data_IF_657705527811
#
_entry.id   IF_657705527811
#
_cell.length_a   1.000
_cell.length_b   1.000
_cell.length_c   1.000
_cell.angle_alpha   90.00
_cell.angle_beta   90.00
_cell.angle_gamma   90.00
#
_symmetry.space_group_name_H-M   'P 1'
#
loop_
_entity.id
_entity.type
_entity.pdbx_description
1 polymer ?
#
# COMPACT_ATOMS: atom_id res chain seq x y z
N UNK A 1 40.38 -9.19 18.49
CA UNK A 1 40.35 -7.57 18.83
C UNK A 1 39.06 -6.97 18.86
N UNK A 2 38.57 -6.90 19.76
CA UNK A 2 37.57 -6.03 19.51
C UNK A 2 37.07 -4.91 19.21
N UNK A 3 36.17 -4.61 18.45
CA UNK A 3 36.30 -3.48 17.33
C UNK A 3 36.45 -2.06 18.43
N UNK A 4 37.31 -1.19 17.98
CA UNK A 4 37.28 0.02 19.22
C UNK A 4 36.43 0.69 19.43
N UNK A 5 35.64 0.87 20.41
CA UNK A 5 34.94 2.07 21.21
C UNK A 5 35.28 3.24 20.93
N UNK A 6 34.42 4.54 20.61
CA UNK A 6 34.64 5.81 20.85
C UNK A 6 32.89 6.97 21.19
N UNK A 7 32.83 7.15 22.14
CA UNK A 7 32.08 8.12 22.35
C UNK A 7 32.31 9.49 22.59
N UNK A 8 31.11 10.68 21.88
CA UNK A 8 31.33 11.72 21.52
C UNK A 8 30.52 12.29 21.35
N UNK A 9 30.22 13.83 20.79
CA UNK A 9 28.99 14.34 20.85
C UNK A 9 29.06 15.23 19.31
N UNK A 10 27.78 15.31 18.47
CA UNK A 10 28.06 16.47 17.68
C UNK A 10 27.15 17.29 17.97
N UNK A 11 27.09 18.69 17.64
CA UNK A 11 26.65 19.91 17.69
C UNK A 11 25.23 19.99 16.47
N UNK A 12 24.22 20.29 17.18
CA UNK A 12 23.29 20.65 16.08
C UNK A 12 22.52 21.68 17.12
N UNK A 13 21.51 22.04 15.98
CA UNK A 13 20.62 23.49 16.64
C UNK A 13 20.22 23.98 17.49
N UNK A 14 19.39 22.67 18.31
CA UNK A 14 19.05 22.67 19.70
C UNK A 14 19.88 21.99 20.61
N UNK A 15 21.02 21.39 20.45
CA UNK A 15 21.58 20.64 21.22
C UNK A 15 22.53 19.69 20.90
N UNK A 16 23.39 18.93 21.77
CA UNK A 16 24.18 18.23 21.78
C UNK A 16 23.96 17.02 21.24
N UNK A 17 24.17 16.16 20.05
CA UNK A 17 23.60 14.74 19.91
C UNK A 17 24.74 13.69 20.52
N UNK A 18 24.44 12.87 21.06
CA UNK A 18 25.39 12.05 21.76
C UNK A 18 25.78 10.95 20.37
N UNK A 19 27.04 10.21 20.21
CA UNK A 19 26.89 9.31 19.88
C UNK A 19 28.16 8.42 20.21
N UNK A 20 27.79 6.93 19.47
CA UNK A 20 29.05 5.85 19.89
C UNK A 20 29.39 5.30 18.36
N UNK A 21 30.67 5.38 18.16
CA UNK A 21 31.18 4.84 17.09
C UNK A 21 31.85 3.55 17.37
N UNK A 22 31.99 2.38 16.57
CA UNK A 22 32.66 1.29 16.65
C UNK A 22 33.58 0.98 15.02
N UNK A 23 34.80 0.87 14.96
CA UNK A 23 35.50 0.67 14.08
C UNK A 23 36.41 1.91 13.40
N UNK A 24 36.72 1.59 11.66
CA UNK A 24 37.60 2.19 11.22
C UNK A 24 37.15 3.50 10.59
N UNK A 25 37.25 4.81 10.54
CA UNK A 25 35.83 5.55 9.52
C UNK A 25 36.27 5.51 8.15
N UNK A 26 37.47 5.01 7.99
CA UNK A 26 37.72 4.56 6.52
C UNK A 26 36.33 3.56 5.93
N UNK A 27 35.71 2.96 6.80
CA UNK A 27 34.85 2.02 6.13
C UNK A 27 33.79 2.47 6.04
N UNK A 28 32.24 1.89 5.03
CA UNK A 28 31.49 2.26 4.90
C UNK A 28 30.53 2.20 6.20
N UNK A 29 30.12 3.75 5.82
CA UNK A 29 29.40 3.82 7.04
C UNK A 29 28.04 3.15 7.39
N UNK A 30 27.34 3.18 8.69
CA UNK A 30 25.90 2.02 9.27
C UNK A 30 25.87 3.11 10.31
N UNK A 31 24.69 3.80 10.39
CA UNK A 31 23.96 4.39 10.99
C UNK A 31 23.00 3.48 11.98
N UNK A 32 23.09 3.67 13.20
CA UNK A 32 22.39 2.65 14.17
C UNK A 32 21.17 3.80 15.04
N UNK A 33 20.01 3.48 14.85
CA UNK A 33 18.94 4.15 15.06
C UNK A 33 18.14 3.23 16.17
N UNK A 34 18.48 3.61 17.89
CA UNK A 34 17.53 2.73 18.92
C UNK A 34 16.02 3.49 18.40
N UNK A 35 15.45 2.60 19.57
CA UNK A 35 14.03 2.41 20.14
C UNK A 35 13.27 3.59 20.59
N UNK A 36 12.30 3.56 21.17
CA UNK A 36 11.75 4.74 21.94
C UNK A 36 12.04 4.33 23.50
N UNK A 37 12.51 5.56 24.30
CA UNK A 37 13.02 5.45 25.83
C UNK A 37 14.53 4.69 25.43
N UNK A 38 15.40 4.04 24.86
CA UNK A 38 16.20 3.70 24.35
C UNK A 38 17.62 4.04 24.50
N UNK A 39 18.68 4.14 23.93
CA UNK A 39 20.11 4.51 23.63
C UNK A 39 20.85 3.50 22.42
N UNK A 40 21.76 4.44 22.14
CA UNK A 40 22.73 3.20 21.62
C UNK A 40 23.58 2.61 21.81
N UNK A 41 23.62 2.71 23.04
CA UNK A 41 24.35 1.52 23.79
C UNK A 41 23.33 0.02 23.94
N UNK A 42 22.49 0.01 23.59
CA UNK A 42 21.42 -1.18 23.46
C UNK A 42 21.99 -1.81 21.61
N UNK A 43 22.85 -1.24 21.37
CA UNK A 43 23.65 -1.88 19.83
C UNK A 43 24.85 -2.64 19.84
N UNK A 44 25.43 -2.40 21.51
CA UNK A 44 26.73 -2.87 21.64
C UNK A 44 26.74 -4.78 21.94
N UNK A 45 25.77 -5.54 21.70
CA UNK A 45 25.45 -6.85 21.70
C UNK A 45 25.31 -7.45 20.19
N UNK A 46 24.61 -6.37 19.41
CA UNK A 46 24.82 -6.52 17.97
C UNK A 46 26.12 -6.17 17.52
N UNK A 47 26.62 -5.23 17.73
CA UNK A 47 27.78 -4.88 16.92
C UNK A 47 28.56 -5.97 17.26
N UNK A 48 29.14 -6.51 17.83
CA UNK A 48 30.00 -7.73 18.69
C UNK A 48 29.85 -8.65 17.48
N UNK A 49 28.61 -9.10 16.90
CA UNK A 49 28.75 -9.87 16.03
C UNK A 49 28.30 -9.12 14.75
N UNK A 50 28.65 -7.98 14.44
CA UNK A 50 28.57 -7.55 13.21
C UNK A 50 29.62 -7.59 12.48
N UNK A 51 30.15 -7.77 11.09
CA UNK A 51 31.14 -7.83 10.23
C UNK A 51 31.71 -6.38 10.42
N UNK A 52 33.20 -6.80 10.52
CA UNK A 52 34.29 -5.78 11.03
C UNK A 52 34.51 -4.59 10.10
N UNK A 53 34.55 -4.91 8.75
CA UNK A 53 34.61 -3.82 7.58
C UNK A 53 34.08 -2.60 7.41
N UNK A 54 33.18 -1.87 8.32
CA UNK A 54 32.07 -0.86 8.56
C UNK A 54 32.08 -0.12 9.61
N UNK A 55 32.20 0.71 9.48
CA UNK A 55 31.88 2.11 10.68
C UNK A 55 30.25 1.96 10.96
N UNK A 56 30.74 1.36 12.30
CA UNK A 56 29.11 1.47 13.23
C UNK A 56 28.72 2.92 13.74
N UNK A 57 28.06 3.70 13.79
CA UNK A 57 27.82 5.08 14.33
C UNK A 57 26.16 4.33 14.69
N UNK A 58 26.60 4.53 16.18
CA UNK A 58 25.06 4.68 17.23
C UNK A 58 24.49 6.10 17.48
N UNK A 59 23.60 6.85 17.72
CA UNK A 59 23.52 7.91 18.08
C UNK A 59 22.10 7.88 18.85
N UNK A 60 22.37 8.52 20.32
CA UNK A 60 21.29 9.12 21.14
C UNK A 60 20.08 9.81 20.45
N UNK A 61 19.64 9.47 20.29
CA UNK A 61 17.86 10.73 19.54
C UNK A 61 17.69 11.21 20.81
N UNK A 62 17.35 12.74 19.90
CA UNK A 62 17.35 13.77 20.91
C UNK A 62 16.15 13.73 22.22
N UNK A 63 16.50 14.26 23.07
CA UNK A 63 15.89 13.75 24.85
C UNK A 63 15.73 12.12 25.18
N UNK A 64 17.10 11.54 24.32
CA UNK A 64 17.27 10.17 24.81
C UNK A 64 18.94 9.96 24.96
N UNK A 65 19.30 9.08 26.26
CA UNK A 65 20.76 8.56 26.07
C UNK A 65 21.17 9.55 26.83
N UNK A 66 22.16 10.30 26.17
CA UNK A 66 22.84 11.00 26.76
C UNK A 66 22.80 12.50 25.67
N UNK A 67 22.11 12.37 24.32
CA UNK A 67 21.55 13.48 23.72
C UNK A 67 20.82 14.24 24.33
N UNK A 68 20.99 16.20 24.36
CA UNK A 68 20.04 16.92 24.57
C UNK A 68 18.83 16.85 23.90
N UNK A 69 17.59 17.29 24.80
CA UNK A 69 16.30 17.23 24.79
C UNK A 69 16.20 18.76 23.37
N UNK A 70 15.10 18.73 22.34
CA UNK A 70 14.48 19.77 22.08
C UNK A 70 14.51 20.74 23.08
N UNK A 71 14.29 21.70 22.70
CA UNK A 71 13.70 23.05 23.51
C UNK A 71 12.25 22.89 24.20
N UNK A 72 12.13 23.37 25.46
CA UNK A 72 10.97 23.24 25.95
C UNK A 72 9.53 24.30 25.24
N UNK A 73 8.38 23.19 24.96
CA UNK A 73 7.21 24.04 24.58
C UNK A 73 7.21 23.26 22.90
N UNK A 74 8.01 23.09 22.33
CA UNK A 74 7.71 22.31 21.38
C UNK A 74 7.70 21.07 20.93
N UNK A 75 6.27 20.88 20.34
CA UNK A 75 5.20 19.44 19.87
C UNK A 75 6.48 18.59 19.46
N UNK A 76 7.11 17.32 19.70
CA UNK A 76 8.08 16.32 19.16
C UNK A 76 7.51 15.89 18.37
N UNK A 77 7.87 15.71 16.71
CA UNK A 77 7.02 14.67 16.06
C UNK A 77 8.27 13.86 15.26
N UNK A 78 8.24 13.02 14.97
CA UNK A 78 8.72 12.19 14.19
C UNK A 78 9.91 13.01 13.41
N UNK A 79 9.11 14.07 12.46
CA UNK A 79 10.41 14.87 11.67
C UNK A 79 11.25 15.24 12.45
N UNK A 80 11.07 15.56 13.40
CA UNK A 80 12.00 16.57 14.12
C UNK A 80 13.44 15.26 14.57
N UNK A 81 12.83 13.69 14.94
CA UNK A 81 13.65 12.88 15.25
C UNK A 81 14.55 12.52 13.99
N UNK A 82 14.12 12.71 12.78
CA UNK A 82 14.58 12.53 11.66
C UNK A 82 15.57 14.03 10.92
N UNK A 83 15.40 14.88 11.56
CA UNK A 83 16.13 15.97 11.59
C UNK A 83 17.53 15.55 12.08
N UNK A 84 17.21 15.22 13.28
CA UNK A 84 18.71 14.61 14.31
C UNK A 84 19.28 13.89 13.40
N UNK A 85 18.62 12.76 12.78
CA UNK A 85 19.77 11.84 11.68
C UNK A 85 20.39 12.38 10.63
N UNK A 86 19.52 13.60 9.58
CA UNK A 86 19.99 14.57 8.63
C UNK A 86 21.67 15.19 9.63
N UNK A 87 21.17 15.62 10.54
CA UNK A 87 22.14 16.62 11.32
C UNK A 87 23.63 15.87 11.32
N UNK A 88 23.32 14.94 11.91
CA UNK A 88 24.42 13.27 12.17
C UNK A 88 24.97 13.38 10.75
N UNK A 89 24.16 12.61 9.33
CA UNK A 89 24.28 12.56 8.16
C UNK A 89 25.33 13.95 7.19
N UNK A 90 24.97 14.94 8.11
CA UNK A 90 25.65 15.93 7.18
C UNK A 90 27.15 16.28 7.88
N UNK A 91 26.98 16.06 9.46
CA UNK A 91 28.01 16.25 9.75
C UNK A 91 29.35 15.03 9.27
N UNK A 92 28.99 13.99 9.61
CA UNK A 92 29.77 13.01 8.81
C UNK A 92 30.07 12.99 7.24
N UNK A 93 29.59 13.91 6.85
CA UNK A 93 29.61 14.30 5.14
C UNK A 93 29.33 13.04 4.60
N UNK A 94 28.42 12.50 5.54
CA UNK A 94 28.19 10.56 4.47
C UNK A 94 27.18 11.36 3.25
N UNK A 95 27.82 10.82 1.78
CA UNK A 95 27.02 10.93 0.26
C UNK A 95 25.53 9.38 0.71
N UNK A 96 26.38 8.65 0.99
CA UNK A 96 25.88 7.01 1.29
C UNK A 96 25.79 6.67 2.41
N UNK A 97 25.14 5.81 2.75
CA UNK A 97 25.48 4.75 4.17
C UNK A 97 24.25 4.08 4.50
N UNK A 98 24.58 3.22 5.16
CA UNK A 98 23.48 1.70 5.93
C UNK A 98 22.71 2.63 7.44
N UNK A 99 21.46 1.95 7.21
CA UNK A 99 20.36 2.39 8.29
C UNK A 99 20.30 1.16 8.73
N UNK A 100 20.29 1.01 10.37
CA UNK A 100 20.04 0.05 11.26
C UNK A 100 18.79 0.05 12.12
N UNK A 101 17.54 -0.10 12.38
CA UNK A 101 16.49 0.81 13.09
C UNK A 101 16.25 -0.04 14.00
N UNK A 102 15.72 -0.10 15.15
CA UNK A 102 15.30 -0.69 16.24
C UNK A 102 13.96 -0.26 15.99
N UNK A 103 13.19 -1.04 16.85
CA UNK A 103 11.75 -0.13 17.35
C UNK A 103 11.28 1.34 16.87
N UNK A 104 11.41 1.80 17.15
CA UNK A 104 11.34 3.33 16.96
C UNK A 104 12.00 3.79 15.80
N UNK A 105 12.94 3.22 16.13
CA UNK A 105 14.71 3.71 15.00
C UNK A 105 13.96 3.00 13.51
N UNK A 106 13.41 2.18 13.18
CA UNK A 106 12.79 1.62 12.12
C UNK A 106 12.47 2.60 11.95
N UNK A 107 11.18 3.00 12.44
CA UNK A 107 9.80 3.64 11.88
C UNK A 107 10.04 5.18 10.92
N UNK A 108 11.71 5.67 11.35
CA UNK A 108 12.05 6.85 10.70
C UNK A 108 11.43 6.86 9.25
N UNK A 109 12.23 5.85 8.46
CA UNK A 109 11.88 5.75 7.27
C UNK A 109 11.52 4.35 6.87
N UNK A 110 9.95 3.62 6.00
CA UNK A 110 10.51 2.56 5.38
C UNK A 110 10.87 2.50 4.00
N UNK A 111 12.23 2.94 4.09
CA UNK A 111 12.82 3.06 2.75
C UNK A 111 13.97 1.51 2.31
N UNK A 112 14.30 1.47 1.13
CA UNK A 112 15.30 0.70 0.90
C UNK A 112 15.91 1.41 -0.45
N UNK A 113 17.44 0.83 -0.49
CA UNK A 113 18.04 1.27 -1.52
C UNK A 113 19.10 2.68 -1.39
N UNK A 114 19.95 2.84 -2.40
CA UNK A 114 20.46 4.62 -2.09
C UNK A 114 19.37 5.47 -2.89
N UNK A 115 19.88 6.68 -1.92
CA UNK A 115 18.53 7.88 -1.88
C UNK A 115 19.20 8.69 -3.25
N UNK A 116 20.16 8.35 -3.89
CA UNK A 116 21.07 9.00 -5.44
C UNK A 116 20.11 8.55 -6.19
N UNK A 117 19.54 7.08 -5.99
CA UNK A 117 18.91 6.23 -7.02
C UNK A 117 17.59 6.89 -7.42
N UNK A 118 17.09 6.41 -8.89
CA UNK A 118 15.71 6.90 -9.57
C UNK A 118 14.68 6.31 -8.58
N UNK A 119 13.43 7.91 -7.69
CA UNK A 119 12.58 7.15 -6.63
C UNK A 119 11.64 6.38 -7.18
N UNK A 120 11.22 5.36 -5.88
CA UNK A 120 9.84 4.65 -6.53
C UNK A 120 9.20 5.09 -5.25
N UNK A 121 7.95 5.08 -5.29
CA UNK A 121 6.38 5.32 -4.05
C UNK A 121 6.09 4.38 -4.22
N UNK A 122 6.09 3.71 -2.91
CA UNK A 122 5.21 2.48 -2.73
C UNK A 122 3.90 2.77 -1.60
N UNK A 123 2.53 2.94 -2.41
CA UNK A 123 1.28 2.89 -1.72
C UNK A 123 0.42 1.94 -1.54
N UNK A 124 0.13 1.51 -0.49
CA UNK A 124 -0.36 0.68 -0.27
C UNK A 124 -2.20 0.61 0.46
N UNK A 125 -2.64 -0.70 0.38
CA UNK A 125 -4.42 -0.59 0.10
C UNK A 125 -4.96 -0.25 1.52
N UNK A 126 -6.21 0.12 1.12
CA UNK A 126 -7.11 0.11 2.31
C UNK A 126 -6.92 -0.34 3.86
N UNK A 127 -6.30 0.28 5.19
CA UNK A 127 -6.40 -0.40 6.38
C UNK A 127 -5.22 -1.16 6.11
N UNK A 128 -3.99 -1.00 5.16
CA UNK A 128 -2.54 -1.64 5.44
C UNK A 128 -1.77 -0.83 6.12
N UNK A 129 -0.34 -0.98 5.83
CA UNK A 129 0.83 -0.50 5.58
C UNK A 129 1.86 -0.70 5.28
N UNK A 130 2.86 0.70 5.13
CA UNK A 130 4.04 0.18 4.17
C UNK A 130 4.95 -1.00 4.34
N UNK A 131 4.69 -1.74 5.80
CA UNK A 131 5.59 -2.95 5.93
C UNK A 131 5.15 -4.30 4.61
N UNK A 132 4.03 -4.29 3.96
CA UNK A 132 3.05 -5.17 3.38
C UNK A 132 4.30 -5.27 2.11
N UNK A 133 4.97 -4.45 1.99
CA UNK A 133 5.87 -4.16 0.60
C UNK A 133 7.09 -4.70 1.16
N UNK A 134 7.86 -5.45 2.51
CA UNK A 134 8.64 -5.95 2.47
C UNK A 134 9.05 -7.33 1.67
N UNK A 135 8.02 -8.01 1.41
CA UNK A 135 8.19 -9.48 0.11
C UNK A 135 8.44 -9.09 -1.02
N UNK A 136 8.31 -7.85 -1.22
CA UNK A 136 8.42 -7.50 -2.83
C UNK A 136 9.51 -6.44 -3.00
N UNK A 137 9.85 -5.63 -2.02
CA UNK A 137 10.99 -4.95 -2.38
C UNK A 137 12.23 -5.65 -2.09
N UNK A 138 12.61 -6.94 -1.74
CA UNK A 138 13.76 -7.97 -1.54
C UNK A 138 13.78 -8.69 -2.76
N UNK A 139 12.63 -8.51 -3.56
CA UNK A 139 12.69 -8.97 -4.69
C UNK A 139 12.87 -8.11 -6.18
N UNK A 140 12.96 -6.90 -5.92
CA UNK A 140 12.87 -6.27 -6.79
C UNK A 140 14.25 -5.60 -7.37
N UNK A 141 14.45 -4.79 -8.20
CA UNK A 141 16.51 -4.29 -8.35
C UNK A 141 16.62 -3.39 -7.85
N UNK A 142 18.11 -4.03 -7.21
CA UNK A 142 18.49 -2.84 -5.87
C UNK A 142 18.99 -1.16 -6.59
N UNK A 143 18.85 -1.06 -7.96
CA UNK A 143 19.34 0.66 -8.34
C UNK A 143 18.13 1.52 -8.60
N UNK A 144 17.28 1.03 -7.38
CA UNK A 144 16.13 1.92 -7.07
C UNK A 144 16.30 2.56 -5.51
N UNK A 145 15.72 3.81 -5.57
CA UNK A 145 15.22 4.18 -4.37
C UNK A 145 13.43 3.70 -3.78
N UNK A 146 13.45 3.02 -3.60
CA UNK A 146 11.47 2.87 -2.65
C UNK A 146 11.63 3.52 -1.30
N UNK A 147 10.32 4.03 -0.88
CA UNK A 147 10.32 4.68 -0.18
C UNK A 147 8.34 4.03 -0.25
N UNK A 148 8.57 3.37 0.86
CA UNK A 148 6.67 2.81 1.38
C UNK A 148 5.98 4.39 2.27
N UNK A 149 5.07 4.63 1.73
CA UNK A 149 4.74 5.46 2.57
C UNK A 149 3.40 4.95 3.24
N UNK A 150 3.21 5.04 4.64
CA UNK A 150 1.77 5.25 5.52
C UNK A 150 1.26 6.20 5.27
N UNK A 151 -0.08 6.04 4.56
CA UNK A 151 -1.34 6.65 4.10
C UNK A 151 -1.82 7.20 5.44
N UNK A 152 -2.27 8.82 5.38
CA UNK A 152 -2.88 9.18 6.77
C UNK A 152 -3.63 8.20 7.57
N UNK A 153 -3.99 8.19 8.63
CA UNK A 153 -4.54 6.83 9.25
C UNK A 153 -4.26 5.53 9.12
N UNK A 154 -3.38 5.87 9.00
CA UNK A 154 -2.87 4.15 8.57
C UNK A 154 -1.07 4.18 9.14
N UNK A 155 -0.81 2.69 9.60
CA UNK A 155 0.19 2.76 10.20
C UNK A 155 0.52 3.15 11.05
N UNK A 156 1.92 4.28 10.94
CA UNK A 156 1.87 4.84 12.04
C UNK A 156 2.36 6.76 11.35
N UNK A 157 1.47 6.86 10.36
CA UNK A 157 0.98 7.85 10.11
C UNK A 157 -0.20 8.32 11.01
N UNK A 158 0.04 10.20 10.95
CA UNK A 158 -1.36 10.72 11.62
C UNK A 158 -2.28 10.71 11.32
N UNK A 159 -3.36 11.03 11.89
CA UNK A 159 -4.81 10.28 11.44
C UNK A 159 -5.08 11.76 11.11
N UNK A 160 -5.75 12.55 9.80
CA UNK A 160 -6.34 13.11 9.78
C UNK A 160 -7.02 14.23 10.83
N UNK A 161 -7.56 15.53 11.04
CA UNK A 161 -7.96 16.09 12.18
C UNK A 161 -10.03 15.76 12.26
N UNK A 162 -10.07 14.98 13.46
CA UNK A 162 -11.59 14.93 13.80
C UNK A 162 -12.80 15.80 13.26
N UNK A 163 -13.76 15.40 12.61
CA UNK A 163 -14.75 16.22 11.31
C UNK A 163 -14.52 15.75 10.08
N UNK A 164 -13.66 15.73 9.61
CA UNK A 164 -13.00 15.55 8.48
C UNK A 164 -12.95 14.53 7.73
N UNK A 165 -14.54 14.55 6.54
CA UNK A 165 -14.93 13.38 5.95
C UNK A 165 -14.05 12.95 4.70
N UNK A 166 -13.37 12.06 4.87
CA UNK A 166 -12.08 11.89 3.87
C UNK A 166 -11.93 11.44 2.64
N UNK A 167 -12.09 12.24 1.77
CA UNK A 167 -12.22 12.28 0.47
C UNK A 167 -10.39 11.52 -0.23
N UNK A 168 -11.09 10.84 -1.31
CA UNK A 168 -9.73 10.16 -2.29
C UNK A 168 -8.98 11.28 -2.82
N UNK A 169 -9.93 12.32 -3.92
CA UNK A 169 -9.07 13.59 -4.15
C UNK A 169 -8.88 14.20 -3.79
N UNK A 170 -9.41 14.86 -2.69
CA UNK A 170 -9.04 16.42 -1.81
C UNK A 170 -7.72 15.99 -1.45
N UNK A 171 -8.05 14.74 -0.25
CA UNK A 171 -7.53 14.73 0.89
C UNK A 171 -6.33 14.08 1.03
N UNK A 172 -6.18 12.97 0.61
CA UNK A 172 -5.45 11.48 0.29
C UNK A 172 -4.31 11.81 -0.60
N UNK A 173 -5.00 12.35 -1.89
CA UNK A 173 -4.01 12.92 -2.85
C UNK A 173 -2.88 13.63 -2.99
N UNK A 174 -3.57 14.57 -2.03
CA UNK A 174 -2.34 16.01 -1.54
C UNK A 174 -1.30 15.21 -0.68
N UNK A 175 -1.76 14.27 0.12
CA UNK A 175 -0.31 13.83 0.76
C UNK A 175 0.55 13.17 0.16
N UNK A 176 -0.05 12.35 -0.86
CA UNK A 176 1.08 12.13 -1.75
C UNK A 176 1.91 13.11 -2.48
N UNK A 177 1.22 14.28 -2.58
CA UNK A 177 1.98 15.01 -3.06
C UNK A 177 2.64 15.86 -2.66
N UNK A 178 2.47 16.55 -0.88
CA UNK A 178 3.36 16.78 -0.09
C UNK A 178 4.71 15.92 0.12
N UNK A 179 4.64 14.65 -0.05
CA UNK A 179 5.79 13.47 0.26
C UNK A 179 6.83 13.80 -1.14
N UNK A 180 6.32 13.93 -2.13
CA UNK A 180 6.89 14.38 -3.36
C UNK A 180 7.65 15.80 -3.40
N UNK A 181 6.93 16.75 -3.00
CA UNK A 181 7.25 18.13 -2.99
C UNK A 181 8.39 18.04 -1.55
N UNK A 182 8.35 17.27 -0.88
CA UNK A 182 9.46 17.29 0.76
C UNK A 182 10.95 16.28 0.06
N UNK A 183 10.66 15.49 -0.83
CA UNK A 183 11.82 14.73 -1.23
C UNK A 183 12.59 15.45 -2.54
N UNK A 184 11.46 16.65 -3.32
CA UNK A 184 11.75 17.08 -4.15
C UNK A 184 11.93 16.76 -5.53
N UNK A 185 11.46 15.75 -5.50
CA UNK A 185 11.08 14.86 -6.81
C UNK A 185 10.64 15.72 -7.98
N UNK A 186 11.32 15.54 -9.08
CA UNK A 186 10.60 16.28 -10.16
C UNK A 186 9.86 14.97 -10.86
N UNK A 187 10.31 14.20 -11.28
CA UNK A 187 9.88 12.74 -12.19
C UNK A 187 9.81 11.27 -10.59
N UNK A 188 9.18 10.67 -10.79
CA UNK A 188 9.28 9.17 -9.99
C UNK A 188 8.60 8.64 -10.04
N UNK A 189 8.77 6.91 -9.82
CA UNK A 189 7.70 5.60 -9.77
C UNK A 189 6.79 5.74 -9.04
N UNK A 190 5.63 5.25 -9.28
CA UNK A 190 4.67 4.84 -7.94
C UNK A 190 4.41 3.01 -8.34
N UNK A 191 4.51 2.14 -7.48
CA UNK A 191 3.72 1.25 -7.13
C UNK A 191 3.01 1.05 -6.19
N UNK A 192 1.53 0.98 -6.57
CA UNK A 192 0.01 0.97 -5.56
C UNK A 192 -0.73 -0.25 -6.26
N UNK A 193 -0.92 -0.91 -4.54
CA UNK A 193 -1.79 -1.75 -4.55
C UNK A 193 -3.01 -1.39 -4.48
N UNK A 194 -4.32 -2.09 -4.27
CA UNK A 194 -5.35 -1.72 -4.54
C UNK A 194 -6.05 -0.10 -3.96
N UNK A 195 -6.41 0.10 -3.14
CA UNK A 195 -6.40 1.62 -2.80
C UNK A 195 -5.08 2.12 -2.94
N UNK A 196 -4.08 2.03 -3.21
CA UNK A 196 -2.72 2.53 -3.25
C UNK A 196 -3.10 2.96 -5.02
N UNK A 197 -3.01 2.37 -5.92
CA UNK A 197 -3.37 2.04 -7.45
C UNK A 197 -3.96 2.90 -7.88
N UNK A 198 -5.38 3.00 -6.97
CA UNK A 198 -6.18 3.84 -7.23
C UNK A 198 -5.94 5.33 -6.61
N UNK A 199 -5.34 5.31 -6.13
CA UNK A 199 -4.81 7.19 -5.54
C UNK A 199 -3.67 6.87 -6.66
N UNK A 200 -2.80 6.20 -7.27
CA UNK A 200 -1.52 6.56 -8.51
C UNK A 200 -2.37 7.01 -9.56
N UNK A 201 -3.58 6.37 -9.57
CA UNK A 201 -3.92 6.58 -10.79
C UNK A 201 -4.30 8.27 -11.00
N UNK A 202 -5.63 8.41 -10.02
CA UNK A 202 -5.98 9.88 -9.61
C UNK A 202 -4.44 10.78 -9.42
N UNK A 203 -3.42 10.30 -8.95
CA UNK A 203 -2.23 11.77 -8.85
C UNK A 203 -1.59 11.40 -10.62
N UNK A 204 -1.74 10.62 -11.15
CA UNK A 204 -1.38 10.67 -12.68
C UNK A 204 -2.57 11.50 -13.17
N UNK A 205 -3.45 12.02 -12.88
CA UNK A 205 -4.32 12.97 -13.51
C UNK A 205 -4.23 14.25 -13.18
N UNK A 206 -4.15 14.30 -11.56
CA UNK A 206 -3.94 15.48 -11.29
C UNK A 206 -2.37 16.25 -11.45
N UNK A 207 -1.91 15.72 -11.54
CA UNK A 207 -0.02 16.03 -11.69
C UNK A 207 0.80 15.28 -13.02
N UNK A 208 0.25 15.35 -14.10
CA UNK A 208 0.47 14.97 -15.42
C UNK A 208 2.38 15.34 -15.62
N UNK A 209 2.78 14.00 -15.79
CA UNK A 209 4.21 14.47 -16.23
C UNK A 209 5.47 13.96 -15.05
N UNK A 210 4.43 13.82 -13.69
CA UNK A 210 5.25 13.59 -12.70
C UNK A 210 5.39 11.95 -12.11
N UNK A 211 4.64 11.15 -12.94
CA UNK A 211 5.56 10.18 -12.62
C UNK A 211 5.84 9.52 -13.87
N UNK A 212 7.22 8.76 -13.89
CA UNK A 212 7.49 7.93 -14.71
C UNK A 212 7.06 6.58 -15.33
N UNK A 213 6.68 6.04 -14.63
CA UNK A 213 6.08 4.85 -14.52
C UNK A 213 4.78 4.65 -13.41
N UNK A 214 4.00 3.92 -13.67
CA UNK A 214 2.85 3.53 -12.52
C UNK A 214 2.29 1.80 -12.52
N UNK A 215 2.73 1.43 -11.64
CA UNK A 215 2.49 -0.06 -10.90
C UNK A 215 1.31 -0.23 -10.60
N UNK A 216 0.54 -0.63 -11.04
CA UNK A 216 -1.16 -1.54 -10.34
C UNK A 216 -0.65 -2.91 -9.74
N UNK A 217 -0.66 -3.01 -8.75
CA UNK A 217 -0.73 -4.28 -8.30
C UNK A 217 -2.10 -4.18 -7.66
N UNK A 218 -3.18 -5.23 -8.40
CA UNK A 218 -4.53 -6.07 -8.16
C UNK A 218 -5.43 -4.33 -7.43
N UNK A 219 -5.71 -3.65 -8.89
CA UNK A 219 -6.13 -2.04 -8.80
C UNK A 219 -7.38 -2.17 -8.18
N UNK A 220 -8.07 -1.15 -7.70
CA UNK A 220 -9.70 -0.51 -7.27
C UNK A 220 -9.70 0.11 -8.51
N UNK A 221 -11.23 -0.26 -9.74
CA UNK A 221 -11.52 0.51 -10.54
C UNK A 221 -12.23 1.91 -10.17
N UNK A 222 -11.92 3.10 -10.94
CA UNK A 222 -12.98 4.24 -10.37
C UNK A 222 -14.69 3.71 -10.32
N UNK A 223 -15.30 4.06 -9.25
CA UNK A 223 -16.74 3.75 -8.95
C UNK A 223 -17.35 4.86 -10.09
N UNK A 224 -17.82 4.44 -10.74
CA UNK A 224 -19.22 5.78 -11.24
C UNK A 224 -20.40 5.78 -10.56
N UNK A 225 -21.01 6.49 -10.44
CA UNK A 225 -22.41 7.29 -9.71
C UNK A 225 -23.23 7.51 -11.07
N UNK A 226 -24.49 6.79 -11.75
CA UNK A 226 -25.24 6.93 -12.42
C UNK A 226 -26.21 8.06 -11.32
N UNK A 227 -27.16 9.11 -12.15
CA UNK A 227 -28.29 9.89 -11.81
C UNK A 227 -29.16 9.26 -10.51
N UNK A 228 -29.18 7.92 -11.10
CA UNK A 228 -30.57 6.71 -10.12
C UNK A 228 -29.66 6.67 -8.94
N UNK A 229 -28.57 6.51 -9.36
CA UNK A 229 -28.04 5.80 -7.97
C UNK A 229 -27.16 7.25 -7.08
N UNK A 230 -27.29 8.83 -7.50
CA UNK A 230 -26.93 9.48 -6.77
C UNK A 230 -27.31 9.80 -5.87
N UNK A 231 -28.70 9.28 -4.99
CA UNK A 231 -29.71 9.59 -3.64
C UNK A 231 -28.80 8.34 -2.44
N UNK A 232 -28.86 6.87 -3.13
CA UNK A 232 -28.24 6.41 -2.46
C UNK A 232 -26.09 6.61 -2.08
N UNK A 233 -25.54 6.84 -3.15
CA UNK A 233 -24.27 7.23 -2.55
C UNK A 233 -24.27 8.79 -2.02
N UNK A 234 -24.90 9.42 -2.11
CA UNK A 234 -25.37 10.50 -0.85
C UNK A 234 -25.55 9.97 0.51
N UNK A 235 -26.58 9.14 0.89
CA UNK A 235 -26.73 8.49 2.39
C UNK A 235 -25.29 7.69 2.80
N UNK A 236 -25.15 7.02 1.74
CA UNK A 236 -23.96 6.06 2.30
C UNK A 236 -22.52 6.74 2.48
N UNK A 237 -21.96 8.28 2.27
CA UNK A 237 -21.11 8.94 2.53
C UNK A 237 -21.91 9.70 3.22
N UNK A 238 -22.66 10.64 2.86
CA UNK A 238 -22.63 11.55 3.90
C UNK A 238 -23.88 11.40 5.22
N UNK A 239 -24.96 10.71 4.84
CA UNK A 239 -26.08 10.86 5.97
C UNK A 239 -25.31 9.84 6.92
N UNK A 240 -25.38 8.83 6.51
CA UNK A 240 -24.08 7.56 7.29
C UNK A 240 -22.73 8.20 8.45
N UNK A 241 -22.38 9.05 7.18
CA UNK A 241 -21.04 9.34 7.95
C UNK A 241 -21.75 10.38 9.15
N UNK A 242 -22.63 10.90 9.26
CA UNK A 242 -23.24 12.48 10.18
C UNK A 242 -23.95 11.15 10.86
N UNK A 243 -24.65 10.62 10.64
CA UNK A 243 -25.12 9.56 11.65
C UNK A 243 -24.37 8.70 12.60
N UNK A 244 -23.17 8.64 12.05
CA UNK A 244 -22.33 7.68 12.90
C UNK A 244 -21.33 8.71 13.57
N UNK A 245 -21.32 10.01 13.48
CA UNK A 245 -20.45 10.93 13.15
C UNK A 245 -19.12 10.79 14.78
N UNK A 246 -19.77 10.58 16.05
CA UNK A 246 -19.20 10.15 17.30
C UNK A 246 -17.81 8.93 16.98
N UNK A 247 -19.14 7.71 16.31
CA UNK A 247 -18.08 6.49 15.99
C UNK A 247 -17.00 7.03 15.27
N UNK A 248 -16.82 7.56 14.28
CA UNK A 248 -15.90 7.75 13.12
C UNK A 248 -14.75 8.94 13.83
N UNK A 249 -14.64 9.48 14.66
CA UNK A 249 -14.24 10.70 15.32
C UNK A 249 -13.76 10.32 16.32
N UNK A 250 -13.87 8.96 16.94
CA UNK A 250 -13.61 8.70 18.29
C UNK A 250 -11.88 8.36 17.79
N UNK A 251 -11.49 9.01 19.58
CA UNK A 251 -10.19 9.43 19.49
C UNK A 251 -9.10 7.87 19.32
N UNK A 252 -7.75 7.63 19.01
CA UNK A 252 -7.53 6.27 19.13
C UNK A 252 -7.57 5.82 20.08
N UNK A 253 -7.39 6.26 21.57
CA UNK A 253 -7.29 5.71 22.55
C UNK A 253 -8.24 5.50 23.09
N UNK A 254 -9.36 5.26 22.65
CA UNK A 254 -11.06 4.88 22.62
C UNK A 254 -11.03 3.50 21.95
N UNK A 255 -10.19 2.91 21.11
CA UNK A 255 -10.32 1.87 20.42
C UNK A 255 -10.67 0.45 20.95
N UNK A 256 -10.98 -0.35 20.21
CA UNK A 256 -10.81 -1.66 21.26
C UNK A 256 -9.97 -2.27 21.04
N UNK A 257 -9.45 -3.09 22.37
CA UNK A 257 -8.06 -3.66 22.97
C UNK A 257 -8.62 -5.09 22.51
N UNK A 258 -7.75 -5.97 22.04
CA UNK A 258 -7.73 -7.29 21.68
C UNK A 258 -6.41 -8.03 22.32
N UNK A 259 -6.41 -9.12 22.85
CA UNK A 259 -4.96 -9.93 22.68
C UNK A 259 -4.19 -9.91 21.60
N UNK A 260 -2.58 -9.92 21.66
CA UNK A 260 -1.85 -9.77 20.76
C UNK A 260 -2.19 -11.74 19.97
N UNK A 261 -2.05 -12.34 20.51
CA UNK A 261 -2.53 -13.79 20.05
C UNK A 261 -3.80 -13.93 18.91
N UNK A 262 -4.79 -13.25 19.53
CA UNK A 262 -5.98 -13.47 18.99
C UNK A 262 -6.14 -12.35 17.89
N UNK A 263 -5.10 -11.20 17.76
CA UNK A 263 -5.10 -10.19 16.99
C UNK A 263 -4.54 -11.05 15.75
N UNK A 264 -3.17 -11.54 15.98
CA UNK A 264 -2.23 -12.49 15.18
C UNK A 264 -2.97 -13.31 14.30
N UNK A 265 -3.59 -14.09 14.62
CA UNK A 265 -4.61 -15.31 13.94
C UNK A 265 -5.44 -14.48 13.41
N UNK A 266 -6.44 -13.37 14.13
CA UNK A 266 -7.26 -12.92 13.30
C UNK A 266 -6.67 -12.68 11.95
N UNK A 267 -5.34 -11.73 12.03
CA UNK A 267 -5.03 -11.47 10.73
C UNK A 267 -4.90 -12.33 9.62
N UNK A 268 -3.45 -13.60 10.40
CA UNK A 268 -3.31 -14.97 9.69
C UNK A 268 -4.33 -15.38 9.11
N UNK A 269 -5.79 -15.65 9.72
CA UNK A 269 -6.59 -16.44 9.29
C UNK A 269 -7.62 -15.22 7.59
N UNK A 270 -7.38 -14.06 7.73
CA UNK A 270 -7.82 -13.04 7.04
C UNK A 270 -7.17 -12.57 5.55
N UNK A 271 -5.71 -13.67 5.90
CA UNK A 271 -4.30 -13.26 4.99
C UNK A 271 -3.56 -14.44 5.29
N UNK A 272 -4.03 -15.57 4.59
CA UNK A 272 -3.38 -17.03 4.63
C UNK A 272 -2.16 -17.19 4.33
N UNK A 273 -1.82 -15.97 3.43
CA UNK A 273 -0.61 -16.29 2.94
C UNK A 273 0.28 -15.49 3.26
N UNK A 274 0.26 -14.99 4.41
CA UNK A 274 1.29 -14.53 5.93
C UNK A 274 1.91 -15.90 6.60
N UNK A 275 3.14 -15.83 6.65
CA UNK A 275 4.05 -16.83 7.66
C UNK A 275 3.44 -15.94 8.84
N UNK A 276 3.56 -16.50 10.18
CA UNK A 276 3.38 -15.74 11.64
C UNK A 276 4.37 -14.32 11.48
N UNK A 277 5.34 -14.78 11.48
CA UNK A 277 6.58 -13.86 11.30
C UNK A 277 6.32 -12.41 10.44
N UNK A 278 5.72 -12.81 9.49
CA UNK A 278 4.87 -11.57 8.50
C UNK A 278 3.83 -11.10 9.19
N UNK A 279 3.02 -11.52 9.39
CA UNK A 279 1.67 -11.31 10.03
C UNK A 279 2.03 -10.30 11.41
N UNK A 280 2.94 -10.97 12.40
CA UNK A 280 3.77 -10.53 13.52
C UNK A 280 4.01 -8.72 13.12
N UNK A 281 4.92 -8.56 11.56
CA UNK A 281 5.24 -7.68 11.80
C UNK A 281 4.16 -6.49 11.00
N UNK A 282 3.57 -7.29 10.20
CA UNK A 282 2.05 -6.23 10.48
C UNK A 282 1.14 -5.53 10.89
N UNK A 283 0.87 -6.66 12.10
CA UNK A 283 0.11 -5.91 13.44
C UNK A 283 1.03 -5.11 13.77
N UNK A 284 2.22 -5.26 14.08
CA UNK A 284 3.04 -4.67 15.16
C UNK A 284 2.94 -2.70 14.11
N UNK A 285 2.87 -2.61 12.94
CA UNK A 285 2.99 -1.61 12.56
C UNK A 285 1.24 -1.23 12.36
N UNK A 286 0.38 -2.14 12.50
CA UNK A 286 -0.84 -1.42 12.69
C UNK A 286 -1.62 -1.51 13.93
N UNK A 287 -0.84 -1.37 14.57
CA UNK A 287 -1.47 -1.54 16.24
C UNK A 287 -0.19 -0.84 17.08
N UNK A 288 -0.62 -0.62 17.97
CA UNK A 288 -0.02 -0.06 19.55
C UNK A 288 -0.12 -1.25 20.60
N UNK A 289 0.97 -1.26 21.62
CA UNK A 289 0.50 -1.90 22.86
C UNK A 289 -0.43 -0.97 24.00
N UNK A 290 -1.23 -1.60 24.01
CA UNK A 290 -2.08 -0.76 25.83
C UNK A 290 -1.69 -1.60 26.94
N UNK A 291 -0.86 -2.60 27.30
CA UNK A 291 -0.92 -3.04 28.46
C UNK A 291 -1.22 -5.05 28.50
N UNK A 292 -0.93 -5.55 29.63
CA UNK A 292 -1.08 -6.90 29.79
C UNK A 292 -1.60 -7.91 28.53
N UNK A 293 -0.06 -7.86 27.33
CA UNK A 293 -0.30 -8.35 26.66
C UNK A 293 -1.77 -8.16 25.05
N UNK A 294 -2.00 -7.11 25.25
CA UNK A 294 -3.02 -6.59 24.62
C UNK A 294 -2.65 -5.43 23.49
N UNK A 295 -3.31 -5.11 22.51
CA UNK A 295 -2.90 -4.28 21.68
C UNK A 295 -4.41 -3.89 20.99
N UNK A 296 -4.48 -2.77 20.71
CA UNK A 296 -5.10 -1.73 19.39
C UNK A 296 -5.25 -1.22 18.22
N UNK A 297 -5.83 -1.53 17.53
CA UNK A 297 -5.59 -0.85 16.04
C UNK A 297 -5.36 0.82 16.09
N UNK A 298 -4.57 0.66 15.18
CA UNK A 298 -3.71 2.67 15.16
C UNK A 298 -4.71 3.12 13.90
N UNK A 299 -5.46 2.61 13.22
CA UNK A 299 -6.49 2.75 11.74
C UNK A 299 -6.86 3.87 12.08
N UNK A 300 -7.56 4.83 11.47
CA UNK A 300 -8.61 5.90 11.57
C UNK A 300 -9.86 4.71 10.67
N UNK A 301 -10.86 5.03 11.63
CA UNK A 301 -12.17 4.62 11.36
C UNK A 301 -12.71 4.54 10.07
N UNK A 302 -12.54 6.39 9.76
CA UNK A 302 -12.90 7.38 8.68
C UNK A 302 -12.08 6.58 7.16
N UNK A 303 -11.44 5.50 7.05
CA UNK A 303 -10.73 5.06 6.26
C UNK A 303 -11.57 3.81 5.92
N UNK A 304 -12.17 3.34 6.57
CA UNK A 304 -13.35 2.57 5.95
C UNK A 304 -14.83 3.04 5.14
N UNK A 305 -14.59 4.71 5.25
CA UNK A 305 -15.45 5.09 4.83
C UNK A 305 -15.36 6.50 3.97
N UNK A 306 -13.88 6.38 3.13
CA UNK A 306 -13.36 7.19 2.33
C UNK A 306 -13.76 7.67 1.08
N UNK A 307 -14.89 8.81 0.74
CA UNK A 307 -15.30 9.05 -0.08
C UNK A 307 -14.79 9.38 -1.27
N UNK A 308 -15.61 8.72 -2.42
CA UNK A 308 -15.13 9.26 -3.93
C UNK A 308 -15.95 10.46 -4.51
N UNK A 309 -15.53 10.94 -5.24
CA UNK A 309 -16.58 11.85 -6.03
C UNK A 309 -17.31 11.27 -6.83
N UNK A 310 -19.41 11.56 -6.89
CA UNK A 310 -19.57 11.15 -8.06
C UNK A 310 -19.85 11.34 -8.99
N UNK A 311 -18.86 10.69 -9.91
CA UNK A 311 -18.49 10.87 -11.38
C UNK A 311 -19.77 10.30 -12.06
N UNK A 312 -20.37 10.61 -13.14
CA UNK A 312 -21.02 10.03 -14.07
C UNK A 312 -20.55 8.94 -14.84
N UNK A 313 -20.83 7.58 -15.04
CA UNK A 313 -20.36 6.72 -15.97
C UNK A 313 -19.21 7.54 -17.45
N UNK A 314 -19.90 8.43 -17.78
CA UNK A 314 -19.32 8.88 -19.10
C UNK A 314 -18.00 9.83 -18.33
N UNK A 315 -17.94 10.46 -17.28
CA UNK A 315 -17.14 11.61 -16.70
C UNK A 315 -15.74 9.88 -16.47
N UNK A 316 -16.25 8.90 -15.98
CA UNK A 316 -15.11 8.22 -15.21
C UNK A 316 -14.57 7.23 -16.39
N UNK A 317 -15.38 7.06 -17.86
CA UNK A 317 -14.96 6.85 -18.95
C UNK A 317 -13.93 7.85 -19.76
N UNK A 318 -14.35 8.83 -19.72
CA UNK A 318 -13.59 9.84 -20.15
C UNK A 318 -12.13 10.00 -19.59
N UNK A 319 -11.83 9.97 -18.16
CA UNK A 319 -10.86 9.68 -17.39
C UNK A 319 -10.21 8.61 -17.74
N UNK A 320 -10.51 6.93 -17.73
CA UNK A 320 -10.02 6.18 -17.99
C UNK A 320 -9.11 6.44 -19.77
N UNK A 321 -10.12 7.10 -20.32
CA UNK A 321 -9.36 7.36 -21.78
C UNK A 321 -8.08 8.46 -21.78
N UNK A 322 -7.82 9.00 -20.70
CA UNK A 322 -6.72 9.70 -20.34
C UNK A 322 -5.60 9.29 -20.23
N UNK A 323 -5.66 8.02 -19.04
CA UNK A 323 -4.77 7.14 -18.22
C UNK A 323 -4.40 5.34 -19.23
N UNK A 324 -3.15 5.40 -20.02
CA UNK A 324 -3.32 4.27 -20.72
C UNK A 324 -2.33 2.87 -19.94
N UNK A 325 -3.69 2.12 -20.25
CA UNK A 325 -3.02 0.53 -19.88
C UNK A 325 -1.89 -0.15 -21.22
N UNK A 326 -0.77 -0.42 -20.69
CA UNK A 326 -0.03 -1.29 -21.44
C UNK A 326 -0.42 -2.91 -21.32
N UNK A 327 -0.48 -3.83 -22.27
CA UNK A 327 -1.32 -4.91 -22.87
C UNK A 327 -2.30 -5.64 -22.06
N UNK A 328 -3.11 -6.13 -23.20
CA UNK A 328 -4.46 -7.31 -23.02
C UNK A 328 -4.77 -7.00 -24.91
N UNK A 329 -4.53 -7.74 -25.89
CA UNK A 329 -5.09 -7.67 -26.72
C UNK A 329 -4.46 -9.23 -27.59
N UNK A 330 -5.68 -10.43 -27.45
CA UNK A 330 -5.21 -11.66 -28.56
C UNK A 330 -6.32 -12.43 -29.27
N UNK A 331 -7.73 -11.91 -28.61
CA UNK A 331 -8.96 -12.64 -29.09
C UNK A 331 -10.01 -12.06 -29.16
N UNK A 332 -10.41 -11.05 -29.97
CA UNK A 332 -11.18 -10.37 -30.13
C UNK A 332 -12.70 -10.62 -30.92
N UNK A 333 -12.39 -12.04 -32.18
CA UNK A 333 -13.35 -12.59 -32.80
C UNK A 333 -13.90 -13.20 -31.94
N UNK A 334 -13.20 -14.13 -31.56
CA UNK A 334 -13.82 -15.52 -31.05
C UNK A 334 -15.17 -15.37 -30.06
N UNK A 335 -15.73 -14.47 -29.58
CA UNK A 335 -16.27 -14.17 -28.64
C UNK A 335 -17.68 -13.06 -28.76
N UNK A 336 -17.11 -12.91 -30.14
CA UNK A 336 -19.04 -12.13 -31.15
C UNK A 336 -19.63 -12.81 -31.87
N UNK A 337 -19.43 -14.32 -31.24
CA UNK A 337 -20.19 -15.62 -32.04
C UNK A 337 -21.45 -15.86 -31.61
N UNK A 338 -22.73 -15.71 -32.73
CA UNK A 338 -23.95 -15.89 -32.43
C UNK A 338 -24.64 -16.83 -31.48
N UNK A 339 -25.57 -16.40 -30.92
CA UNK A 339 -25.78 -18.16 -30.15
C UNK A 339 -25.71 -19.11 -30.54
N UNK A 340 -26.11 -19.48 -31.98
CA UNK A 340 -27.10 -20.18 -32.73
C UNK A 340 -25.41 -21.24 -33.14
N UNK A 341 -24.43 -20.36 -32.77
CA UNK A 341 -23.23 -21.22 -33.18
C UNK A 341 -22.05 -21.16 -31.92
N UNK A 342 -22.56 -21.05 -30.48
CA UNK A 342 -21.98 -21.74 -29.53
C UNK A 342 -22.01 -23.12 -29.56
N UNK A 343 -20.43 -23.47 -29.21
CA UNK A 343 -20.02 -24.92 -29.24
C UNK A 343 -21.05 -25.73 -28.20
N UNK A 344 -21.27 -26.77 -28.70
CA UNK A 344 -22.26 -27.63 -27.99
C UNK A 344 -21.49 -29.44 -26.88
N UNK A 345 -22.02 -29.53 -25.87
CA UNK A 345 -21.13 -30.17 -25.08
C UNK A 345 -22.17 -31.37 -24.51
N UNK A 346 -21.73 -32.62 -24.40
CA UNK A 346 -22.31 -33.50 -24.25
C UNK A 346 -22.86 -33.31 -23.08
N UNK A 347 -24.32 -33.48 -22.65
CA UNK A 347 -24.80 -33.36 -20.93
C UNK A 347 -23.94 -34.06 -19.89
N UNK A 348 -23.68 -35.27 -19.46
CA UNK A 348 -22.96 -35.77 -18.83
C UNK A 348 -21.57 -35.42 -18.86
N UNK A 349 -20.49 -34.69 -19.73
CA UNK A 349 -19.63 -33.90 -19.75
C UNK A 349 -19.48 -32.28 -18.45
N UNK A 350 -20.58 -31.51 -19.43
CA UNK A 350 -21.02 -30.42 -19.07
C UNK A 350 -21.54 -30.82 -17.35
N UNK A 351 -22.34 -31.85 -17.02
CA UNK A 351 -22.90 -31.94 -15.71
C UNK A 351 -21.24 -32.44 -14.62
N UNK A 352 -20.12 -32.99 -15.28
CA UNK A 352 -19.43 -33.38 -14.36
C UNK A 352 -18.34 -32.22 -14.32
N UNK A 353 -18.29 -31.13 -15.19
CA UNK A 353 -17.70 -29.95 -15.09
C UNK A 353 -18.17 -29.13 -14.46
N UNK A 354 -19.86 -28.82 -14.20
CA UNK A 354 -20.04 -27.74 -13.29
C UNK A 354 -19.94 -28.74 -11.52
N UNK A 355 -19.92 -29.91 -11.96
CA UNK A 355 -19.86 -30.27 -10.29
C UNK A 355 -17.91 -30.31 -9.49
N UNK A 356 -17.66 -30.12 -10.79
CA UNK A 356 -16.08 -30.93 -10.52
C UNK A 356 -15.99 -28.86 -9.75
N UNK A 357 -16.22 -27.94 -10.49
CA UNK A 357 -15.78 -26.69 -10.40
C UNK A 357 -17.22 -25.72 -9.37
N UNK A 358 -17.73 -26.40 -8.42
CA UNK A 358 -18.62 -26.62 -7.40
C UNK A 358 -19.25 -27.92 -6.93
N UNK A 359 -17.89 -28.40 -6.54
CA UNK A 359 -17.68 -29.65 -5.55
C UNK A 359 -18.80 -29.41 -4.25
N UNK A 360 -19.83 -28.42 -4.14
CA UNK A 360 -20.55 -28.10 -2.84
C UNK A 360 -21.60 -28.63 -3.45
N UNK A 361 -22.37 -29.22 -4.52
CA UNK A 361 -23.67 -29.43 -5.62
C UNK A 361 -23.22 -30.84 -5.43
N UNK A 362 -24.88 -31.32 -4.99
CA UNK A 362 -25.14 -32.35 -5.40
C UNK A 362 -25.02 -32.41 -7.40
N UNK A 363 -25.47 -34.18 -7.53
CA UNK A 363 -25.49 -33.87 -9.15
C UNK A 363 -27.16 -33.83 -9.21
N UNK A 364 -27.70 -33.65 -8.43
CA UNK A 364 -29.53 -33.60 -8.69
C UNK A 364 -29.39 -32.30 -8.81
N UNK A 365 -28.81 -31.36 -7.80
CA UNK A 365 -28.87 -29.66 -7.78
C UNK A 365 -27.78 -29.30 -9.12
N UNK A 366 -27.04 -30.02 -9.58
CA UNK A 366 -26.07 -29.80 -10.19
C UNK A 366 -26.97 -29.86 -12.35
N UNK A 367 -27.66 -30.95 -12.15
CA UNK A 367 -28.60 -31.57 -12.85
C UNK A 367 -29.52 -29.68 -13.25
N UNK A 368 -30.52 -29.86 -12.29
CA UNK A 368 -31.10 -28.99 -12.13
C UNK A 368 -30.95 -26.80 -12.42
N UNK A 369 -29.86 -26.79 -12.00
CA UNK A 369 -28.60 -25.40 -12.32
C UNK A 369 -28.51 -25.81 -13.78
N UNK A 370 -27.98 -26.57 -14.76
CA UNK A 370 -27.08 -26.63 -15.86
C UNK A 370 -28.58 -26.73 -16.60
N UNK A 371 -29.83 -27.53 -16.48
CA UNK A 371 -30.90 -27.19 -17.32
C UNK A 371 -31.46 -26.10 -17.41
N UNK A 372 -31.42 -25.09 -16.21
CA UNK A 372 -31.79 -23.67 -16.57
C UNK A 372 -30.67 -22.61 -16.93
N UNK A 373 -29.20 -23.48 -17.41
CA UNK A 373 -27.96 -22.52 -18.14
C UNK A 373 -28.23 -23.16 -19.49
N UNK A 374 -28.64 -24.01 -19.98
CA UNK A 374 -28.34 -24.49 -21.16
C UNK A 374 -30.34 -25.13 -22.10
N UNK A 375 -29.66 -25.14 -23.43
CA UNK A 375 -30.59 -25.40 -24.49
C UNK A 375 -30.62 -26.92 -24.55
N UNK A 376 -31.46 -28.07 -25.05
CA UNK A 376 -30.82 -29.27 -25.44
C UNK A 376 -30.74 -28.87 -27.17
N UNK A 377 -29.66 -29.46 -28.42
CA UNK A 377 -29.71 -29.31 -29.08
C UNK A 377 -29.43 -30.81 -30.08
N UNK A 378 -30.00 -31.67 -29.88
CA UNK A 378 -29.40 -33.44 -29.86
C UNK A 378 -28.55 -34.15 -29.61
N UNK A 379 -28.58 -35.12 -29.70
CA UNK A 379 -27.41 -35.94 -29.41
C UNK A 379 -26.96 -36.15 -28.01
N UNK A 380 -27.81 -36.16 -26.75
CA UNK A 380 -27.33 -35.79 -25.85
C UNK A 380 -26.52 -34.62 -25.24
N UNK A 381 -26.69 -33.47 -26.37
CA UNK A 381 -25.67 -32.69 -26.29
C UNK A 381 -26.87 -31.37 -25.52
N UNK A 382 -26.23 -30.62 -24.82
CA UNK A 382 -26.59 -29.11 -25.00
C UNK A 382 -25.56 -27.99 -25.36
N UNK A 383 -26.51 -27.01 -25.42
CA UNK A 383 -25.86 -25.48 -25.56
C UNK A 383 -26.33 -24.81 -24.23
N UNK A 384 -24.99 -24.30 -23.96
CA UNK A 384 -25.25 -23.21 -22.88
C UNK A 384 -26.43 -22.30 -23.42
N UNK A 385 -27.05 -21.63 -22.78
CA UNK A 385 -27.94 -20.27 -22.90
C UNK A 385 -27.68 -19.17 -22.51
N UNK A 386 -26.64 -18.64 -21.72
CA UNK A 386 -25.89 -17.87 -21.11
C UNK A 386 -25.38 -17.09 -22.05
N UNK A 387 -24.94 -15.57 -22.00
CA UNK A 387 -24.67 -15.24 -23.33
C UNK A 387 -22.56 -14.81 -22.51
N UNK A 388 -21.88 -15.97 -23.76
CA UNK A 388 -20.63 -16.03 -23.42
C UNK A 388 -19.80 -14.20 -23.01
N UNK A 389 -20.60 -12.68 -23.33
CA UNK A 389 -19.30 -11.79 -22.67
C UNK A 389 -19.65 -12.22 -21.50
N UNK A 390 -21.19 -12.69 -20.85
CA UNK A 390 -21.01 -13.11 -18.87
C UNK A 390 -20.14 -13.51 -18.57
N UNK A 391 -19.19 -13.97 -19.04
CA UNK A 391 -17.83 -14.96 -18.89
C UNK A 391 -17.02 -13.88 -18.15
N UNK A 392 -16.93 -12.64 -18.92
CA UNK A 392 -16.25 -11.46 -18.31
C UNK A 392 -17.03 -10.40 -18.66
N UNK A 393 -17.89 -10.15 -17.66
CA UNK A 393 -18.61 -8.63 -17.50
C UNK A 393 -17.77 -7.74 -16.93
N UNK A 394 -17.22 -7.07 -17.85
CA UNK A 394 -16.82 -5.95 -17.94
C UNK A 394 -15.78 -5.17 -18.98
N UNK A 395 -16.35 -4.61 -19.94
CA UNK A 395 -15.69 -3.81 -21.08
C UNK A 395 -16.51 -3.39 -22.14
N UNK A 396 -17.04 -2.20 -22.60
CA UNK A 396 -17.45 -1.94 -23.61
C UNK A 396 -16.70 -1.47 -24.84
N UNK A 397 -17.01 -2.19 -26.27
CA UNK A 397 -16.37 -1.91 -27.61
C UNK A 397 -16.00 -0.54 -28.40
N UNK A 398 -15.06 -0.16 -28.71
CA UNK A 398 -15.13 1.19 -29.46
C UNK A 398 -14.47 0.97 -31.32
N UNK A 399 -14.87 2.15 -31.99
CA UNK A 399 -14.72 1.99 -32.97
C UNK A 399 -12.72 2.36 -33.48
N UNK A 400 -12.17 2.33 -34.55
CA UNK A 400 -10.86 2.58 -34.53
C UNK A 400 -10.48 3.71 -34.96
N UNK A 401 -11.23 4.68 -35.40
CA UNK A 401 -10.82 6.21 -35.08
C UNK A 401 -11.09 6.83 -33.56
N UNK A 402 -12.04 5.99 -33.24
CA UNK A 402 -11.94 6.32 -31.48
C UNK A 402 -10.67 6.00 -30.74
N UNK A 403 -10.13 4.94 -30.82
CA UNK A 403 -8.90 3.76 -30.81
C UNK A 403 -7.84 4.86 -31.45
N UNK A 404 -7.59 5.80 -32.61
CA UNK A 404 -6.51 6.41 -32.87
C UNK A 404 -6.64 7.71 -32.19
N UNK A 405 -7.69 8.64 -31.80
CA UNK A 405 -7.64 9.75 -30.91
C UNK A 405 -7.53 9.36 -29.70
N UNK A 406 -7.44 8.05 -28.91
CA UNK A 406 -7.25 7.83 -27.78
C UNK A 406 -5.58 7.41 -27.90
N UNK A 407 -5.02 6.94 -28.50
CA UNK A 407 -3.53 6.37 -28.27
C UNK A 407 -2.76 7.93 -28.90
N UNK A 408 -3.26 9.14 -28.93
CA UNK A 408 -2.45 10.36 -29.19
C UNK A 408 -1.89 10.82 -27.91
N UNK A 409 -2.67 10.75 -26.74
CA UNK A 409 -2.83 11.61 -25.66
C UNK A 409 -2.09 10.49 -24.42
N UNK A 410 -1.04 9.44 -24.47
CA UNK A 410 -0.35 8.88 -23.64
C UNK A 410 0.83 10.11 -23.25
N UNK A 411 1.20 9.98 -22.15
CA UNK A 411 1.64 10.86 -21.01
C UNK A 411 2.80 9.95 -20.35
N UNK A 412 2.11 8.37 -19.54
CA UNK A 412 3.00 8.51 -18.43
C UNK A 412 2.72 6.41 -19.12
N UNK A 413 4.20 5.86 -19.32
CA UNK A 413 3.58 4.28 -18.92
C UNK A 413 2.61 3.86 -18.09
N UNK A 414 2.11 2.70 -17.91
CA UNK A 414 1.30 1.82 -17.20
C UNK A 414 1.23 0.09 -17.17
N UNK A 415 1.94 -0.34 -16.23
CA UNK A 415 1.72 -1.59 -15.79
C UNK A 415 0.78 -2.43 -15.03
N UNK A 416 -0.12 -2.72 -14.99
CA UNK A 416 -1.06 -3.67 -14.14
C UNK A 416 -0.83 -5.05 -14.29
N UNK A 417 -0.37 -5.66 -12.99
CA UNK A 417 -0.54 -6.51 -12.60
C UNK A 417 -1.72 -7.41 -11.54
N UNK A 418 -2.63 -8.05 -12.77
CA UNK A 418 -3.75 -8.41 -11.51
C UNK A 418 -3.21 -10.16 -11.08
N UNK A 419 -4.35 -10.65 -9.91
CA UNK A 419 -4.13 -11.93 -9.44
C UNK A 419 -5.03 -12.82 -10.01
N UNK A 420 -4.37 -13.62 -10.79
CA UNK A 420 -5.72 -14.54 -11.49
C UNK A 420 -5.90 -15.95 -10.09
N UNK A 421 -7.32 -15.12 -9.88
CA UNK A 421 -8.09 -16.14 -8.91
C UNK A 421 -8.04 -15.13 -7.43
N UNK A 422 -9.40 -14.37 -7.68
CA UNK A 422 -10.06 -14.64 -6.20
C UNK A 422 -11.72 -14.98 -6.76
#
# INVERSE_FOLDING_TARGET
MDLVEHEWYIQAPWGRIAIIAWGDCCNPPVLLCHGSMDSAVSFRPLVSKLPRNYYYIGLDLPGNGKSDRFLPGLMISVYDMLYAIHALVKHFRWKTFTLIGHSFGAYLVIAWGDCCNPPVLLCHGSMDSAVSFRPLVSKLPRNYYYIGLDLPGNGKSDRFLPGLMISVVYDMLYAIHALVKHFRWKTFTLIGHSFGAYLGQFYNLCYPDKLELLINLDPINFFAVPPEEFSRWYHIFFTNFYKNYDKYNTPKEKSPTIKWSEALQSLMRNRPSLNEEQAAAVLERLSEPVGDGCVRYTYDLRMKRINGPAYSPEHVKKLFTHIFFTNFYKNYDKYNTPKEKSPTIKWTEALQSLMRNRPSLSEEQAAAVLERLSEPVGDGCVRYTYDLRMKRINGPAYSPEHVKKLFTAVRTPILTIACEGC
#
